data_IF_140157058313
#
_entry.id   IF_140157058313
#
_cell.length_a   1.000
_cell.length_b   1.000
_cell.length_c   1.000
_cell.angle_alpha   90.00
_cell.angle_beta   90.00
_cell.angle_gamma   90.00
#
_symmetry.space_group_name_H-M   'P 1'
#
loop_
_entity.id
_entity.type
_entity.pdbx_description
1 polymer ?
#
# COMPACT_ATOMS: atom_id res chain seq x y z
N UNK A 1 15.76 14.60 18.07
CA UNK A 1 15.82 13.42 17.48
C UNK A 1 14.29 13.06 17.01
N UNK A 2 14.37 13.65 15.42
CA UNK A 2 15.20 12.85 14.18
C UNK A 2 14.51 14.47 13.44
N UNK A 3 15.95 15.20 13.20
CA UNK A 3 15.59 16.68 11.89
C UNK A 3 16.18 15.62 10.70
N UNK A 4 16.06 15.23 9.31
CA UNK A 4 16.92 14.57 8.59
C UNK A 4 16.36 13.89 7.45
N UNK A 5 14.20 14.22 7.31
CA UNK A 5 13.94 13.66 6.52
C UNK A 5 13.45 14.56 5.21
N UNK A 6 13.65 15.70 4.91
CA UNK A 6 13.59 16.37 4.13
C UNK A 6 14.88 17.01 3.24
N UNK A 7 15.64 15.89 3.18
CA UNK A 7 17.22 16.20 2.37
C UNK A 7 17.69 14.85 1.58
N UNK A 8 16.78 14.13 0.86
CA UNK A 8 16.94 13.00 -0.37
C UNK A 8 16.40 12.51 -1.48
N UNK A 9 15.72 13.82 -1.63
CA UNK A 9 14.89 13.97 -3.14
C UNK A 9 16.01 14.72 -4.41
N UNK A 10 16.64 15.07 -4.20
CA UNK A 10 17.82 16.05 -5.25
C UNK A 10 18.53 14.78 -5.90
N UNK A 11 19.01 13.50 -5.46
CA UNK A 11 20.31 13.26 -5.92
C UNK A 11 20.36 12.05 -6.96
N UNK A 12 18.88 11.43 -6.70
CA UNK A 12 18.50 10.36 -7.84
C UNK A 12 17.21 10.62 -8.37
N UNK A 13 16.93 10.86 -9.39
CA UNK A 13 16.07 11.34 -10.56
C UNK A 13 14.28 10.31 -10.05
N UNK A 14 13.65 10.94 -9.04
CA UNK A 14 12.61 10.88 -8.42
C UNK A 14 11.47 10.61 -9.97
N UNK A 15 10.74 9.71 -10.46
CA UNK A 15 9.78 9.96 -11.54
C UNK A 15 8.37 10.25 -11.20
N UNK A 16 7.31 11.12 -11.70
CA UNK A 16 6.15 11.64 -11.56
C UNK A 16 5.64 10.44 -10.98
N UNK A 17 4.60 11.06 -10.17
CA UNK A 17 3.23 9.94 -9.55
C UNK A 17 2.42 9.33 -10.71
N UNK A 18 1.50 8.12 -11.32
CA UNK A 18 0.56 7.92 -11.98
C UNK A 18 -0.51 7.84 -11.44
N UNK A 19 -1.57 8.62 -12.25
CA UNK A 19 -3.12 8.39 -12.08
C UNK A 19 -3.28 7.70 -10.80
N UNK A 20 -2.75 6.15 -10.71
CA UNK A 20 -3.20 5.08 -9.67
C UNK A 20 -2.39 5.58 -8.18
N UNK A 21 -1.59 6.48 -8.05
CA UNK A 21 -1.16 7.49 -7.35
C UNK A 21 -2.01 8.29 -6.34
N UNK A 22 -2.68 8.68 -7.02
CA UNK A 22 -3.76 10.08 -6.88
C UNK A 22 -4.82 9.91 -5.25
N UNK A 23 -4.51 10.52 -4.72
CA UNK A 23 -5.02 10.04 -3.04
C UNK A 23 -4.15 9.45 -2.00
N UNK A 24 -2.55 9.10 -2.40
CA UNK A 24 -2.16 8.63 -1.22
C UNK A 24 -1.13 9.79 -0.58
N UNK A 25 -1.26 9.62 0.52
CA UNK A 25 -0.92 10.60 1.77
C UNK A 25 0.82 10.64 1.81
N UNK A 26 1.17 9.92 0.71
CA UNK A 26 2.73 9.86 0.80
C UNK A 26 3.59 10.84 -0.09
N UNK A 27 2.17 11.38 -1.22
CA UNK A 27 2.57 12.33 -2.14
C UNK A 27 3.51 13.58 -1.73
N UNK A 28 4.44 13.91 -2.50
CA UNK A 28 5.34 15.04 -1.98
C UNK A 28 5.05 16.00 -3.66
N UNK A 29 5.11 17.25 -3.10
CA UNK A 29 4.71 18.48 -4.67
C UNK A 29 6.03 19.30 -4.56
N UNK A 30 6.82 19.21 -5.46
CA UNK A 30 7.96 20.33 -5.68
C UNK A 30 7.40 20.70 -6.52
N UNK A 31 7.39 21.97 -7.07
CA UNK A 31 7.00 23.25 -7.84
C UNK A 31 5.63 22.41 -8.70
N UNK A 32 5.92 22.19 -9.77
CA UNK A 32 4.77 21.76 -10.91
C UNK A 32 4.51 20.51 -10.80
N UNK A 33 5.45 19.53 -10.36
CA UNK A 33 5.73 17.85 -10.29
C UNK A 33 5.28 17.40 -8.90
N UNK A 34 4.62 16.05 -9.37
CA UNK A 34 3.72 15.32 -7.71
C UNK A 34 5.63 13.90 -7.86
N UNK A 35 5.63 13.65 -6.80
CA UNK A 35 7.06 12.59 -6.59
C UNK A 35 6.05 11.61 -5.26
N UNK A 36 6.50 10.55 -5.50
CA UNK A 36 6.15 9.30 -4.10
C UNK A 36 7.44 9.78 -3.49
N UNK A 37 7.04 10.09 -1.85
CA UNK A 37 8.15 10.21 -0.83
C UNK A 37 9.43 8.60 -0.72
N UNK A 38 8.23 7.85 -1.12
CA UNK A 38 8.64 6.08 -0.48
C UNK A 38 9.28 5.78 -1.92
N UNK A 39 8.88 6.03 -3.23
CA UNK A 39 9.45 5.20 -4.17
C UNK A 39 9.88 6.45 -5.03
N UNK A 40 10.92 5.93 -6.13
CA UNK A 40 11.79 6.58 -7.21
C UNK A 40 10.88 6.39 -8.55
N UNK A 41 10.58 5.59 -8.83
CA UNK A 41 9.57 4.73 -9.79
C UNK A 41 8.08 4.66 -9.08
N UNK A 42 7.08 5.36 -9.05
CA UNK A 42 5.34 4.37 -9.02
C UNK A 42 5.57 3.92 -10.41
N UNK A 43 5.61 4.22 -11.40
CA UNK A 43 5.02 3.11 -12.63
C UNK A 43 5.29 1.73 -12.03
N UNK A 44 6.54 1.20 -12.15
CA UNK A 44 7.34 -0.20 -12.06
C UNK A 44 6.59 -0.52 -10.71
N UNK A 45 6.50 0.25 -9.52
CA UNK A 45 5.49 -0.67 -8.48
C UNK A 45 4.11 -0.93 -8.85
N UNK A 46 3.35 0.10 -9.36
CA UNK A 46 2.02 -0.37 -9.99
C UNK A 46 1.94 -1.42 -11.47
N UNK A 47 3.02 -1.77 -11.80
CA UNK A 47 3.25 -2.81 -12.40
C UNK A 47 3.32 -3.93 -12.28
N UNK A 48 4.17 -4.07 -10.89
CA UNK A 48 4.42 -5.10 -10.18
C UNK A 48 3.47 -5.65 -9.19
N UNK A 49 2.35 -4.47 -8.89
CA UNK A 49 1.26 -5.08 -8.40
C UNK A 49 0.28 -3.86 -7.20
N UNK A 50 -0.42 -3.99 -6.52
CA UNK A 50 -0.68 -3.06 -5.48
C UNK A 50 0.47 -2.61 -4.74
N UNK A 51 0.48 -1.02 -4.37
CA UNK A 51 1.38 0.12 -3.70
C UNK A 51 0.95 -0.58 -2.64
N UNK A 52 1.93 -1.22 -1.49
CA UNK A 52 1.60 -1.74 -0.30
C UNK A 52 1.28 -0.63 0.60
N UNK A 53 1.55 0.98 0.24
CA UNK A 53 1.43 2.05 0.80
C UNK A 53 0.10 2.82 0.35
N UNK A 54 -0.37 1.93 -0.50
CA UNK A 54 -1.54 3.12 -0.98
C UNK A 54 -2.70 3.18 -0.08
N UNK A 55 -3.40 4.11 0.64
CA UNK A 55 -3.98 4.60 1.34
C UNK A 55 -5.48 4.52 0.79
N UNK A 56 -5.33 4.84 -0.44
CA UNK A 56 -6.75 5.14 -1.56
C UNK A 56 -7.23 3.63 -1.60
N UNK A 57 -6.02 2.66 -2.34
CA UNK A 57 -6.23 1.80 -3.02
C UNK A 57 -6.27 0.51 -1.92
N UNK A 58 -7.22 -0.21 -1.64
CA UNK A 58 -7.67 -0.93 0.32
C UNK A 58 -7.80 -2.18 -1.11
N UNK A 59 -6.73 -3.11 -0.99
CA UNK A 59 -7.22 -4.58 -1.87
C UNK A 59 -8.61 -4.85 -1.15
N UNK A 60 -9.28 -4.92 -1.92
CA UNK A 60 -10.36 -6.02 -1.90
C UNK A 60 -10.31 -7.05 -0.84
N UNK A 61 -10.13 -6.88 0.22
CA UNK A 61 -10.54 -8.38 0.68
C UNK A 61 -11.89 -8.50 0.86
N UNK A 62 -12.05 -9.63 -0.35
CA UNK A 62 -13.03 -10.56 -0.12
C UNK A 62 -12.76 -11.36 0.56
N UNK A 63 -13.30 -11.38 1.86
CA UNK A 63 -13.89 -11.96 2.83
C UNK A 63 -14.61 -12.79 2.74
N UNK A 64 -14.88 -14.14 1.77
CA UNK A 64 -15.24 -14.76 1.49
C UNK A 64 -15.75 -15.46 2.82
N UNK A 65 -16.91 -14.86 3.55
CA UNK A 65 -17.57 -15.52 4.46
C UNK A 65 -17.52 -16.77 4.07
N UNK A 66 -16.40 -17.58 4.78
CA UNK A 66 -16.64 -19.05 5.27
C UNK A 66 -17.42 -19.40 6.22
N UNK A 67 -18.81 -20.39 5.28
CA UNK A 67 -19.46 -20.43 6.20
C UNK A 67 -19.10 -21.62 6.84
N UNK A 68 -18.41 -21.77 7.32
CA UNK A 68 -18.16 -22.83 8.73
C UNK A 68 -19.14 -23.96 9.00
N UNK A 69 -19.67 -24.75 8.47
CA UNK A 69 -20.75 -25.81 8.76
C UNK A 69 -20.41 -25.88 10.48
N UNK A 70 -21.66 -25.86 11.31
CA UNK A 70 -21.91 -25.83 12.75
C UNK A 70 -21.20 -27.16 13.05
N UNK A 71 -21.41 -28.12 12.33
CA UNK A 71 -20.49 -29.86 12.52
C UNK A 71 -19.35 -29.93 12.75
N UNK A 72 -18.75 -29.43 11.75
CA UNK A 72 -17.14 -28.70 11.21
C UNK A 72 -16.57 -28.04 12.51
N UNK A 73 -17.62 -26.73 12.81
CA UNK A 73 -16.87 -25.52 14.03
C UNK A 73 -16.66 -26.85 15.63
N UNK A 74 -17.90 -27.47 16.05
CA UNK A 74 -18.10 -28.68 16.52
C UNK A 74 -16.95 -29.08 16.53
N UNK A 75 -16.62 -29.94 15.98
CA UNK A 75 -15.41 -30.86 15.75
C UNK A 75 -14.12 -30.17 16.02
N UNK A 76 -14.25 -28.88 15.47
CA UNK A 76 -12.79 -28.49 15.67
C UNK A 76 -12.62 -28.07 16.74
N UNK A 77 -13.75 -27.39 17.86
CA UNK A 77 -14.15 -27.33 19.76
C UNK A 77 -13.62 -28.11 20.02
N UNK A 78 -13.66 -29.58 20.09
CA UNK A 78 -13.89 -30.85 20.37
C UNK A 78 -12.30 -31.52 20.16
N UNK A 79 -12.05 -30.64 19.44
CA UNK A 79 -10.17 -31.36 19.71
C UNK A 79 -9.45 -30.51 20.14
N UNK A 80 -9.18 -29.24 20.60
CA UNK A 80 -9.07 -28.03 21.36
C UNK A 80 -9.27 -28.26 22.64
N UNK A 81 -10.22 -28.95 23.06
CA UNK A 81 -10.10 -29.81 24.54
C UNK A 81 -9.43 -31.12 25.08
#
# INVERSE_FOLDING_TARGET
MQASETTKCADLSFQPIIEKCEGCERIVEEGSVKYCKTYKNPEAKWHLGLCNFATHAKPELNLVKVRVNPLKASKRASRRK
#
